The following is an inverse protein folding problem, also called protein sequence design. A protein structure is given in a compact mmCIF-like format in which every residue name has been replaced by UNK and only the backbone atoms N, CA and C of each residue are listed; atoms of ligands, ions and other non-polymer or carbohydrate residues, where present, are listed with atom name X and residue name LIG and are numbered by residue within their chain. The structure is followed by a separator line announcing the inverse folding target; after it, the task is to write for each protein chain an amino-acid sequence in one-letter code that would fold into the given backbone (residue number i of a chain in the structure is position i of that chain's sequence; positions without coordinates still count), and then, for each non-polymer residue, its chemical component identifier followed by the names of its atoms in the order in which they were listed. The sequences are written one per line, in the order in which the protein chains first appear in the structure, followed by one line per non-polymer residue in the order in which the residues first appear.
data_IF_866654953413
#
_entry.id   IF_866654953413
#
_cell.length_a   1.000
_cell.length_b   1.000
_cell.length_c   1.000
_cell.angle_alpha   90.00
_cell.angle_beta   90.00
_cell.angle_gamma   90.00
#
_symmetry.space_group_name_H-M   'P 1'
#
loop_
_entity.id
_entity.type
_entity.pdbx_description
1 polymer ?
#
# COMPACT_ATOMS: atom_id res chain seq x y z
N UNK A 1 -18.55 23.42 -20.36
CA UNK A 1 -18.76 23.52 -18.77
C UNK A 1 -18.87 22.73 -17.72
N UNK A 2 -18.89 21.52 -18.39
CA UNK A 2 -18.53 20.25 -17.05
C UNK A 2 -17.17 20.52 -16.66
N UNK A 3 -16.18 20.86 -17.62
CA UNK A 3 -14.83 20.16 -17.23
C UNK A 3 -14.23 21.93 -16.26
N UNK A 4 -14.80 22.78 -16.67
CA UNK A 4 -14.08 23.86 -15.95
C UNK A 4 -15.22 23.71 -14.47
N UNK A 5 -16.16 22.99 -14.07
CA UNK A 5 -16.88 22.75 -12.61
C UNK A 5 -15.54 22.17 -11.83
N UNK A 6 -15.36 20.83 -12.68
CA UNK A 6 -14.55 20.03 -12.29
C UNK A 6 -13.12 20.29 -11.90
N UNK A 7 -12.61 22.01 -13.24
CA UNK A 7 -11.20 22.23 -12.58
C UNK A 7 -11.23 22.86 -11.38
N UNK A 8 -12.25 23.81 -11.16
CA UNK A 8 -12.83 24.55 -10.39
C UNK A 8 -12.81 23.96 -8.45
N UNK A 9 -13.33 22.48 -8.97
CA UNK A 9 -13.56 21.63 -7.64
C UNK A 9 -11.71 20.92 -7.25
N UNK A 10 -11.00 21.09 -8.51
CA UNK A 10 -10.03 20.58 -8.21
C UNK A 10 -8.72 21.48 -7.72
N UNK A 11 -9.22 23.01 -7.96
CA UNK A 11 -8.39 23.96 -7.37
C UNK A 11 -8.75 24.21 -6.08
N UNK A 12 -9.97 24.03 -5.58
CA UNK A 12 -10.27 23.98 -3.93
C UNK A 12 -9.39 23.00 -3.28
N UNK A 13 -8.61 22.97 -2.55
CA UNK A 13 -7.49 22.27 -1.47
C UNK A 13 -8.42 21.71 -0.39
N UNK A 14 -9.83 22.16 0.01
CA UNK A 14 -10.65 21.08 1.12
C UNK A 14 -11.73 20.44 -0.18
N UNK A 15 -11.91 20.37 -1.15
CA UNK A 15 -12.96 19.52 -1.81
C UNK A 15 -12.28 18.02 -1.92
N UNK A 16 -12.97 17.03 -1.90
CA UNK A 16 -13.24 15.62 -1.86
C UNK A 16 -12.64 15.57 -3.31
N UNK A 17 -12.64 16.12 -4.46
CA UNK A 17 -11.90 15.81 -5.87
C UNK A 17 -10.43 16.20 -5.97
N UNK A 18 -10.25 17.33 -4.96
CA UNK A 18 -9.01 17.58 -4.79
C UNK A 18 -8.15 16.29 -4.12
N UNK A 19 -8.79 16.00 -2.71
CA UNK A 19 -8.08 15.13 -1.95
C UNK A 19 -7.97 13.82 -2.64
N UNK A 20 -8.87 13.13 -3.21
CA UNK A 20 -8.86 11.64 -4.28
C UNK A 20 -7.99 12.43 -5.29
N UNK A 21 -7.93 12.79 -6.28
CA UNK A 21 -7.01 13.40 -6.76
C UNK A 21 -5.32 13.21 -6.55
N UNK A 22 -5.06 13.95 -6.12
CA UNK A 22 -3.96 14.05 -5.32
C UNK A 22 -3.45 13.09 -4.75
N UNK A 23 -4.18 12.12 -3.53
CA UNK A 23 -4.12 10.84 -3.23
C UNK A 23 -3.65 9.75 -4.45
N UNK A 24 -4.39 9.54 -5.36
CA UNK A 24 -4.45 8.53 -6.54
C UNK A 24 -2.84 8.49 -6.88
N UNK A 25 -3.56 10.64 -7.40
CA UNK A 25 -1.42 10.51 -8.39
C UNK A 25 -0.80 10.35 -7.27
N UNK A 26 -0.38 10.47 -6.46
CA UNK A 26 0.93 10.52 -5.32
C UNK A 26 0.95 9.18 -5.24
N UNK A 27 0.06 8.48 -5.17
CA UNK A 27 -0.04 6.72 -5.38
C UNK A 27 0.71 5.94 -6.51
N UNK A 28 0.62 6.61 -8.07
CA UNK A 28 0.79 6.51 -9.24
C UNK A 28 1.82 6.81 -8.65
N UNK A 29 2.66 7.72 -8.78
CA UNK A 29 4.15 8.50 -8.58
C UNK A 29 4.89 7.28 -7.82
N UNK A 30 4.21 6.86 -6.52
CA UNK A 30 5.26 5.93 -5.90
C UNK A 30 5.14 4.76 -6.19
N UNK A 31 4.07 4.11 -7.32
CA UNK A 31 3.91 2.71 -7.89
C UNK A 31 5.39 3.08 -9.06
N UNK A 32 5.47 3.61 -9.90
CA UNK A 32 6.17 3.95 -10.63
C UNK A 32 7.89 4.01 -10.11
N UNK A 33 8.30 4.62 -9.02
CA UNK A 33 9.39 4.31 -8.48
C UNK A 33 9.81 2.93 -8.67
N UNK A 34 8.43 2.01 -7.71
CA UNK A 34 9.01 0.49 -7.75
C UNK A 34 9.16 -0.06 -8.61
N UNK A 35 10.25 -0.98 -8.53
CA UNK A 35 10.49 -1.99 -9.53
C UNK A 35 9.58 -3.60 -9.14
N UNK A 36 9.03 -3.78 -7.83
CA UNK A 36 8.40 -5.03 -8.20
C UNK A 36 7.18 -4.40 -9.05
N UNK A 37 6.29 -3.33 -9.25
CA UNK A 37 5.03 -3.34 -9.91
C UNK A 37 5.89 -2.88 -11.44
N UNK A 38 6.78 -4.01 -12.06
CA UNK A 38 6.78 -3.75 -13.26
C UNK A 38 5.74 -4.92 -13.77
N UNK A 39 4.95 -4.71 -15.01
CA UNK A 39 4.17 -5.75 -14.93
C UNK A 39 4.35 -7.27 -15.34
N UNK A 40 5.69 -7.34 -15.65
CA UNK A 40 6.15 -8.79 -15.50
C UNK A 40 6.72 -9.71 -14.22
N UNK A 41 6.73 -8.66 -13.10
CA UNK A 41 6.88 -9.01 -11.75
C UNK A 41 6.13 -10.05 -11.16
N UNK A 42 6.89 -11.15 -10.68
CA UNK A 42 5.84 -12.33 -9.87
C UNK A 42 4.60 -11.86 -9.03
N UNK A 43 3.82 -11.85 -8.76
CA UNK A 43 2.75 -11.59 -7.85
C UNK A 43 2.30 -13.11 -7.27
N UNK A 44 1.71 -13.26 -5.83
CA UNK A 44 0.97 -14.17 -5.44
C UNK A 44 -0.10 -13.85 -4.63
N UNK A 45 -1.33 -13.75 -4.35
CA UNK A 45 -2.32 -14.13 -2.88
C UNK A 45 -1.72 -14.08 -1.73
N UNK A 46 -1.90 -13.89 -1.26
CA UNK A 46 -1.72 -13.71 0.36
C UNK A 46 -3.15 -14.12 1.09
N UNK A 47 -2.68 -15.44 1.56
CA UNK A 47 -4.05 -15.93 2.42
C UNK A 47 -4.24 -15.47 4.37
N UNK A 48 -4.93 -14.16 4.16
CA UNK A 48 -5.24 -13.52 5.22
C UNK A 48 -6.75 -13.63 5.50
N UNK A 49 -7.30 -13.15 6.67
CA UNK A 49 -8.17 -13.54 7.43
C UNK A 49 -9.24 -12.19 5.87
N UNK A 50 -10.57 -12.97 6.08
CA UNK A 50 -11.81 -12.84 5.56
C UNK A 50 -12.19 -11.02 5.17
N UNK A 51 -11.60 -10.57 6.34
CA UNK A 51 -11.64 -8.59 6.45
C UNK A 51 -10.29 -7.77 5.71
N UNK A 52 -9.57 -8.90 5.31
CA UNK A 52 -8.15 -8.13 4.88
C UNK A 52 -8.06 -8.97 3.07
N UNK A 53 -7.56 -8.20 2.11
CA UNK A 53 -6.83 -8.20 1.14
C UNK A 53 -5.69 -8.64 0.91
N UNK A 54 -4.72 -9.18 0.26
CA UNK A 54 -3.48 -9.07 0.18
C UNK A 54 -2.73 -9.85 -0.65
N UNK A 55 -2.00 -9.00 -1.18
CA UNK A 55 -0.52 -9.84 -2.14
C UNK A 55 0.68 -8.97 -2.37
N UNK A 56 1.17 -10.35 -2.64
CA UNK A 56 2.54 -9.78 -2.58
C UNK A 56 3.37 -9.96 -3.92
N UNK A 57 4.25 -8.70 -4.04
CA UNK A 57 5.10 -9.18 -5.79
C UNK A 57 6.63 -8.92 -5.11
N UNK A 58 7.01 -9.49 -6.25
CA UNK A 58 8.36 -9.48 -6.36
C UNK A 58 9.43 -9.19 -7.71
N UNK A 59 9.98 -8.08 -7.49
CA UNK A 59 10.86 -7.10 -8.79
C UNK A 59 11.04 -8.31 -9.43
N UNK A 60 11.56 -8.46 -10.63
CA UNK A 60 12.23 -9.18 -11.72
C UNK A 60 13.59 -9.85 -11.43
N UNK A 61 14.55 -8.81 -10.96
CA UNK A 61 15.89 -9.01 -9.84
C UNK A 61 15.72 -9.72 -8.89
N UNK A 62 14.70 -10.21 -7.99
CA UNK A 62 14.44 -10.53 -6.74
C UNK A 62 15.24 -9.33 -5.59
N UNK A 63 15.02 -8.53 -5.89
CA UNK A 63 15.91 -7.67 -4.58
C UNK A 63 15.03 -6.73 -4.09
N UNK A 64 13.47 -6.61 -4.60
CA UNK A 64 12.53 -6.16 -3.83
C UNK A 64 11.40 -6.91 -3.68
N UNK A 65 11.13 -6.85 -2.74
CA UNK A 65 9.84 -7.92 -2.50
C UNK A 65 8.42 -6.86 -2.09
N UNK A 66 7.45 -6.45 -1.99
CA UNK A 66 6.47 -5.52 -1.56
C UNK A 66 4.81 -5.92 -1.38
N UNK A 67 4.53 -6.56 -0.25
CA UNK A 67 3.29 -7.10 0.13
C UNK A 67 1.89 -5.77 0.21
N UNK A 68 1.56 -6.04 -0.73
CA UNK A 68 -0.04 -5.60 -0.57
C UNK A 68 -1.09 -5.46 0.18
N UNK A 69 -1.34 -4.49 1.29
CA UNK A 69 -2.43 -5.23 1.88
C UNK A 69 -3.25 -3.99 2.44
N UNK A 70 -4.88 -4.68 1.89
CA UNK A 70 -5.96 -3.46 2.03
C UNK A 70 -6.48 -4.62 2.93
N UNK A 71 -6.86 -3.23 4.32
CA UNK A 71 -8.72 -3.92 5.11
C UNK A 71 -9.93 -3.40 4.26
N UNK A 72 -10.80 -4.46 4.02
CA UNK A 72 -12.25 -4.22 3.14
C UNK A 72 -13.04 -4.26 4.43
N UNK A 73 -13.29 -4.07 4.94
CA UNK A 73 -13.70 -4.18 6.61
C UNK A 73 -13.88 -2.59 6.43
N UNK A 74 -15.39 -2.19 7.66
CA UNK A 74 -15.37 -0.71 8.07
C UNK A 74 -14.94 -1.01 9.27
N UNK A 75 -14.49 -2.16 9.86
CA UNK A 75 -13.77 -2.21 11.18
C UNK A 75 -12.02 -2.27 11.06
N UNK A 76 -11.55 -2.04 12.17
CA UNK A 76 -10.33 -2.13 12.47
C UNK A 76 -9.82 -3.76 12.49
N UNK A 77 -8.39 -4.23 11.47
CA UNK A 77 -8.27 -5.39 11.77
C UNK A 77 -6.86 -5.44 12.03
N UNK A 78 -6.41 -6.30 12.68
CA UNK A 78 -5.25 -6.65 13.03
C UNK A 78 -4.57 -7.53 12.13
N UNK A 79 -3.31 -7.30 11.41
CA UNK A 79 -2.64 -7.67 10.37
C UNK A 79 -1.12 -8.66 11.24
N UNK A 80 -1.36 -9.98 11.46
CA UNK A 80 -0.16 -10.60 12.18
C UNK A 80 1.00 -10.49 11.09
N UNK A 81 2.41 -10.29 11.32
CA UNK A 81 3.39 -10.40 10.30
C UNK A 81 3.85 -11.70 10.49
N UNK A 82 3.19 -12.99 11.56
CA UNK A 82 3.74 -14.52 11.01
C UNK A 82 2.86 -14.67 9.59
N UNK A 83 1.43 -13.91 9.03
CA UNK A 83 0.69 -14.72 7.80
C UNK A 83 1.46 -13.76 6.57
N UNK A 84 2.18 -12.86 7.02
CA UNK A 84 2.97 -12.69 5.68
C UNK A 84 4.86 -13.23 5.72
N UNK A 85 5.17 -13.94 5.01
CA UNK A 85 6.39 -14.47 4.87
C UNK A 85 7.26 -14.32 4.78
N UNK A 86 7.35 -12.72 6.08
CA UNK A 86 8.48 -11.68 6.38
C UNK A 86 9.76 -12.59 6.56
N UNK A 87 10.98 -12.18 5.89
CA UNK A 87 12.60 -12.81 5.88
C UNK A 87 12.94 -11.87 7.06
N UNK A 88 12.97 -12.81 8.48
CA UNK A 88 13.52 -12.24 9.60
C UNK A 88 14.81 -11.19 9.91
N UNK A 89 15.25 -11.34 8.77
CA UNK A 89 16.81 -10.48 9.32
C UNK A 89 16.46 -9.42 8.12
N UNK A 90 15.31 -8.60 7.53
CA UNK A 90 15.16 -7.66 6.68
C UNK A 90 14.10 -6.65 7.74
N UNK A 91 14.65 -5.39 7.32
CA UNK A 91 13.87 -4.08 7.95
C UNK A 91 12.70 -4.12 6.98
N UNK A 92 11.16 -3.55 7.16
CA UNK A 92 10.56 -3.17 6.05
C UNK A 92 9.90 -1.85 6.66
N UNK A 93 9.32 -1.22 5.43
CA UNK A 93 8.74 -0.24 5.29
C UNK A 93 7.22 -0.17 4.98
N UNK A 94 6.66 0.73 5.24
CA UNK A 94 5.51 0.69 4.61
C UNK A 94 5.67 2.23 3.77
N UNK A 95 5.62 1.96 2.46
CA UNK A 95 6.17 2.78 1.13
C UNK A 95 4.45 3.74 1.23
N UNK A 96 3.58 3.44 1.60
CA UNK A 96 2.22 4.83 2.03
C UNK A 96 2.31 5.89 3.03
N UNK A 97 2.51 5.52 3.79
CA UNK A 97 3.25 6.73 4.90
C UNK A 97 4.27 6.97 5.03
N UNK A 98 4.86 6.36 4.39
CA UNK A 98 6.69 6.53 4.47
C UNK A 98 7.71 6.09 5.80
N UNK A 99 6.85 4.98 6.64
CA UNK A 99 7.06 5.07 8.02
C UNK A 99 7.86 3.40 8.28
N UNK A 100 8.96 3.40 8.96
CA UNK A 100 9.67 1.83 9.14
C UNK A 100 8.36 1.15 10.32
N UNK A 101 8.40 -0.24 9.72
CA UNK A 101 7.26 -0.79 10.47
C UNK A 101 7.84 -2.01 12.10
N UNK A 102 7.69 -1.60 12.91
CA UNK A 102 8.47 -2.10 13.95
C UNK A 102 7.26 -3.64 14.41
N UNK A 103 8.02 -4.69 14.11
CA UNK A 103 7.83 -6.15 13.70
C UNK A 103 8.19 -6.47 15.36
N UNK A 104 8.20 -4.96 16.57
CA UNK A 104 8.74 -6.23 17.24
C UNK A 104 6.83 -6.52 18.23
N UNK A 105 5.74 -5.75 17.79
CA UNK A 105 5.02 -6.45 18.64
C UNK A 105 4.22 -8.01 17.95
N UNK A 106 4.81 -8.36 16.92
CA UNK A 106 4.12 -9.24 16.18
C UNK A 106 3.17 -8.87 15.11
N UNK A 107 2.23 -8.08 15.12
CA UNK A 107 1.45 -7.76 14.39
C UNK A 107 1.09 -6.13 14.45
N UNK A 108 0.40 -5.61 13.38
CA UNK A 108 -0.11 -3.95 13.09
C UNK A 108 -1.78 -4.04 12.70
N UNK A 109 -2.01 -2.92 13.53
CA UNK A 109 -3.30 -2.40 13.05
C UNK A 109 -3.20 -1.33 11.12
N UNK A 110 -4.55 -2.02 10.97
CA UNK A 110 -4.89 -0.96 9.58
C UNK A 110 -6.57 -0.65 10.44
N UNK A 111 -6.61 0.71 10.11
CA UNK A 111 -7.14 0.87 10.02
C UNK A 111 -8.77 0.74 8.85
N UNK A 112 -10.26 1.38 9.11
CA UNK A 112 -11.18 0.68 8.31
C UNK A 112 -10.61 1.12 6.76
N UNK A 113 -10.73 0.65 5.72
CA UNK A 113 -10.40 1.09 4.28
C UNK A 113 -8.49 1.29 3.99
N UNK A 114 -7.86 1.05 4.97
CA UNK A 114 -6.30 1.56 4.99
C UNK A 114 -5.56 0.03 4.07
N UNK A 115 -5.03 0.97 3.72
CA UNK A 115 -3.92 0.22 2.49
C UNK A 115 -2.78 0.44 3.18
N UNK A 116 -1.69 -0.91 3.16
CA UNK A 116 -0.44 -0.50 3.65
C UNK A 116 0.53 -1.31 2.49
N UNK A 117 1.48 -1.01 2.04
CA UNK A 117 2.46 -1.40 1.35
C UNK A 117 3.71 -1.66 1.83
N UNK A 118 3.88 -3.04 2.41
CA UNK A 118 5.05 -3.45 2.89
C UNK A 118 6.49 -3.81 2.27
N UNK A 119 7.14 -3.23 2.05
CA UNK A 119 8.42 -3.55 1.30
C UNK A 119 9.59 -3.25 1.93
N UNK A 120 10.76 -4.39 1.49
CA UNK A 120 11.95 -4.66 2.35
C UNK A 120 12.63 -3.25 1.28
N UNK A 121 12.21 -2.38 0.71
CA UNK A 121 13.28 -1.68 0.21
C UNK A 121 12.53 -0.40 -0.15
N UNK A 122 13.13 1.06 -0.03
CA UNK A 122 12.09 2.31 0.37
C UNK A 122 12.11 2.98 -1.40
N UNK A 123 13.41 2.42 -2.18
CA UNK A 123 13.25 2.97 -3.39
C UNK A 123 11.91 2.45 -4.68
#
# INVERSE_FOLDING_TARGET
MELQKLTQKLDNHESEEHVVYKKITSRIKLRKKQCAFHPNATQFTLHLSDSLFGFWRQSICKSQNIFCISNISTQKQDLFFDDLNLIENQNYFDLIENKTICRKQGFTKLDPYQTLWISNSQN
#
